data_IF_081332990296
#
_entry.id   IF_081332990296
#
_cell.length_a   1.000
_cell.length_b   1.000
_cell.length_c   1.000
_cell.angle_alpha   90.00
_cell.angle_beta   90.00
_cell.angle_gamma   90.00
#
_symmetry.space_group_name_H-M   'P 1'
#
loop_
_entity.id
_entity.type
_entity.pdbx_description
1 polymer ?
#
# COMPACT_ATOMS: atom_id res chain seq x y z
N UNK A 1 15.50 2.52 12.97
CA UNK A 1 14.58 1.37 13.01
C UNK A 1 13.17 2.57 13.07
N UNK A 2 13.33 4.10 12.14
CA UNK A 2 12.33 4.84 12.29
C UNK A 2 11.61 5.48 10.43
N UNK A 3 13.08 4.74 9.99
CA UNK A 3 13.44 5.53 8.49
C UNK A 3 11.89 4.63 7.19
N UNK A 4 12.02 3.46 7.67
CA UNK A 4 11.40 2.66 6.73
C UNK A 4 9.88 2.88 7.24
N UNK A 5 9.39 2.55 8.26
CA UNK A 5 7.85 3.12 8.92
C UNK A 5 7.74 4.36 8.76
N UNK A 6 8.76 5.44 8.43
CA UNK A 6 8.03 6.69 8.49
C UNK A 6 8.18 6.96 6.55
N UNK A 7 9.18 5.89 5.76
CA UNK A 7 8.58 6.18 3.91
C UNK A 7 7.49 5.22 3.72
N UNK A 8 6.78 4.51 4.97
CA UNK A 8 5.45 3.53 4.36
C UNK A 8 4.51 4.50 4.81
N UNK A 9 4.33 4.89 6.38
CA UNK A 9 3.09 5.64 6.69
C UNK A 9 3.24 7.07 5.53
N UNK A 10 4.36 7.69 4.66
CA UNK A 10 3.93 8.56 3.96
C UNK A 10 3.49 8.04 2.54
N UNK A 11 3.76 6.97 1.97
CA UNK A 11 3.29 6.47 1.39
C UNK A 11 1.57 6.14 1.70
N UNK A 12 1.46 5.49 2.61
CA UNK A 12 -0.27 5.23 2.56
C UNK A 12 -0.79 7.01 3.21
N UNK A 13 -0.38 8.12 3.47
CA UNK A 13 -0.69 8.91 3.65
C UNK A 13 -1.04 9.62 2.17
N UNK A 14 -0.24 9.46 1.52
CA UNK A 14 -0.26 9.97 -0.16
C UNK A 14 -1.46 9.60 -1.03
N UNK A 15 -1.63 8.18 -1.11
CA UNK A 15 -2.63 7.71 -1.52
C UNK A 15 -3.54 7.73 -0.89
N UNK A 16 -3.97 7.63 0.30
CA UNK A 16 -5.37 7.89 1.05
C UNK A 16 -5.75 9.19 0.65
N UNK A 17 -4.97 10.58 0.16
CA UNK A 17 -5.13 11.84 0.40
C UNK A 17 -6.17 12.06 -0.99
N UNK A 18 -5.10 11.62 -1.90
CA UNK A 18 -5.35 11.41 -3.35
C UNK A 18 -6.76 10.59 -3.19
N UNK A 19 -7.03 9.26 -2.73
CA UNK A 19 -8.12 9.13 -2.92
C UNK A 19 -9.50 9.68 -2.47
N UNK A 20 -8.83 10.14 -1.54
CA UNK A 20 -10.33 11.10 -0.58
C UNK A 20 -10.50 12.34 -1.65
N UNK A 21 -9.87 12.88 -2.11
CA UNK A 21 -9.84 14.09 -3.35
C UNK A 21 -10.75 13.60 -4.33
N UNK A 22 -9.93 12.50 -5.06
CA UNK A 22 -11.17 11.95 -6.06
C UNK A 22 -12.30 11.71 -5.60
N UNK A 23 -12.89 11.34 -5.05
CA UNK A 23 -14.13 10.78 -4.16
C UNK A 23 -14.98 12.50 -3.89
N UNK A 24 -14.28 13.22 -3.10
CA UNK A 24 -15.06 14.69 -2.72
C UNK A 24 -15.59 15.75 -4.26
N UNK A 25 -13.70 15.44 -5.27
CA UNK A 25 -14.20 16.08 -6.21
C UNK A 25 -14.90 15.76 -7.21
N UNK A 26 -15.53 14.22 -7.34
CA UNK A 26 -16.17 13.13 -8.32
C UNK A 26 -14.98 13.27 -9.54
N UNK A 27 -13.81 13.52 -9.47
CA UNK A 27 -12.80 13.32 -10.70
C UNK A 27 -11.70 12.09 -10.58
N UNK A 28 -12.21 11.18 -11.07
CA UNK A 28 -10.72 9.95 -11.15
C UNK A 28 -9.70 10.37 -11.84
N UNK A 29 -9.59 11.75 -13.03
CA UNK A 29 -8.35 11.91 -13.15
C UNK A 29 -6.50 11.62 -12.42
N UNK A 30 -6.51 11.73 -11.42
CA UNK A 30 -5.78 11.15 -10.37
C UNK A 30 -5.51 9.87 -10.21
N UNK A 31 -6.20 8.95 -10.57
CA UNK A 31 -6.54 7.46 -10.46
C UNK A 31 -4.97 6.49 -10.87
N UNK A 32 -4.80 7.23 -12.26
CA UNK A 32 -3.70 6.45 -12.76
C UNK A 32 -2.00 6.63 -11.60
N UNK A 33 -2.11 7.80 -11.70
CA UNK A 33 -1.04 7.97 -10.35
C UNK A 33 -1.28 7.53 -9.14
N UNK A 34 -2.34 7.01 -8.83
CA UNK A 34 -2.52 6.94 -7.66
C UNK A 34 -2.22 4.97 -7.41
N UNK A 35 -2.94 4.53 -8.77
CA UNK A 35 -2.44 3.07 -9.19
C UNK A 35 -0.59 2.86 -9.19
N UNK A 36 -0.06 3.97 -9.62
CA UNK A 36 0.75 3.60 -9.63
C UNK A 36 2.23 3.46 -8.86
N UNK A 37 1.68 4.43 -7.59
CA UNK A 37 2.30 4.41 -6.25
C UNK A 37 1.95 3.18 -5.85
N UNK A 38 0.78 2.72 -5.51
CA UNK A 38 0.10 1.40 -4.79
C UNK A 38 0.85 0.19 -5.13
N UNK A 39 0.44 0.01 -6.51
CA UNK A 39 1.78 -1.34 -7.45
C UNK A 39 3.25 -1.17 -6.82
N UNK A 40 3.50 -0.04 -6.92
CA UNK A 40 5.03 0.12 -6.29
C UNK A 40 5.24 -0.29 -4.94
N UNK A 41 4.14 0.35 -4.12
CA UNK A 41 4.03 0.31 -2.45
C UNK A 41 3.93 -1.47 -1.99
N UNK A 42 2.61 -2.09 -2.37
CA UNK A 42 2.62 -3.57 -2.43
C UNK A 42 3.25 -4.10 -2.98
N UNK A 43 4.07 -3.99 -4.24
CA UNK A 43 4.98 -4.32 -4.52
C UNK A 43 6.44 -4.88 -3.45
N UNK A 44 7.22 -3.61 -2.78
CA UNK A 44 7.94 -3.40 -1.98
C UNK A 44 7.84 -3.90 -0.88
N UNK A 45 6.49 -3.99 -0.15
CA UNK A 45 6.02 -5.14 0.91
C UNK A 45 5.79 -6.71 0.98
N UNK A 46 5.54 -6.97 -0.14
CA UNK A 46 5.62 -8.06 -0.13
C UNK A 46 6.79 -8.50 -0.58
N UNK A 47 7.94 -8.03 -1.36
CA UNK A 47 9.01 -8.58 -1.55
C UNK A 47 10.11 -8.58 -0.43
N UNK A 48 10.32 -7.41 0.35
CA UNK A 48 11.02 -6.77 1.38
C UNK A 48 10.48 -6.97 2.42
N UNK A 49 9.40 -6.29 3.00
CA UNK A 49 9.04 -6.31 3.94
C UNK A 49 8.41 -7.40 5.10
N UNK A 50 7.23 -8.23 4.32
CA UNK A 50 6.44 -9.21 4.77
C UNK A 50 7.06 -10.62 4.89
N UNK A 51 8.34 -10.97 4.18
CA UNK A 51 9.08 -12.10 4.09
C UNK A 51 9.73 -12.03 5.68
N UNK A 52 10.34 -10.90 5.85
CA UNK A 52 11.28 -10.90 7.58
C UNK A 52 10.60 -11.01 8.56
N UNK A 53 9.22 -11.20 8.38
CA UNK A 53 7.89 -11.06 9.65
C UNK A 53 7.45 -12.46 10.11
N UNK A 54 7.17 -13.19 8.48
CA UNK A 54 6.61 -14.38 8.97
C UNK A 54 6.87 -15.03 9.47
N UNK A 55 8.16 -15.40 10.38
CA UNK A 55 8.58 -16.59 11.48
C UNK A 55 7.61 -16.35 12.64
N UNK A 56 7.38 -14.80 12.91
CA UNK A 56 6.94 -13.93 13.92
C UNK A 56 5.65 -14.02 13.87
N UNK A 57 4.84 -13.29 12.56
CA UNK A 57 3.59 -13.72 12.73
C UNK A 57 3.06 -14.25 11.21
N UNK A 58 2.79 -15.75 10.74
CA UNK A 58 2.45 -15.69 9.81
C UNK A 58 1.10 -16.04 9.24
N UNK A 59 0.35 -15.68 10.52
CA UNK A 59 -1.39 -14.88 10.01
C UNK A 59 -1.80 -13.61 9.72
N UNK A 60 -1.41 -12.81 10.25
CA UNK A 60 -1.17 -11.39 9.74
C UNK A 60 -0.42 -11.01 8.05
N UNK A 61 1.10 -12.17 8.23
CA UNK A 61 1.45 -12.26 7.09
C UNK A 61 0.17 -12.32 5.68
N UNK A 62 -0.12 -13.71 5.77
CA UNK A 62 -1.08 -14.12 4.75
C UNK A 62 -2.18 -12.81 4.70
N UNK A 63 -2.89 -12.71 5.60
CA UNK A 63 -3.69 -11.98 5.53
C UNK A 63 -3.62 -10.26 4.76
N UNK A 64 -2.50 -9.48 5.20
CA UNK A 64 -1.95 -9.04 4.34
C UNK A 64 -1.63 -8.93 2.88
N UNK A 65 -1.53 -10.29 2.60
CA UNK A 65 -0.74 -10.33 1.19
C UNK A 65 -2.56 -10.81 0.55
N UNK A 66 -3.73 -11.15 1.15
CA UNK A 66 -4.81 -11.15 0.42
C UNK A 66 -5.56 -10.01 0.61
N UNK A 67 -5.22 -9.18 1.43
CA UNK A 67 -5.91 -7.77 1.23
C UNK A 67 -5.68 -7.14 0.55
N UNK A 68 -3.85 -7.32 -0.11
CA UNK A 68 -2.98 -6.60 -1.13
C UNK A 68 -3.96 -7.09 -2.76
N UNK A 69 -4.55 -8.31 -2.67
CA UNK A 69 -4.50 -8.99 -3.64
C UNK A 69 -5.92 -8.69 -4.17
N UNK A 70 -6.79 -7.94 -2.71
CA UNK A 70 -8.29 -7.53 -3.33
C UNK A 70 -8.21 -6.05 -3.71
N UNK A 71 -6.86 -5.14 -3.02
CA UNK A 71 -6.98 -3.78 -3.42
C UNK A 71 -6.23 -4.10 -5.20
N UNK A 72 -5.48 -4.92 -5.20
CA UNK A 72 -4.84 -5.05 -6.78
C UNK A 72 -6.12 -5.09 -7.82
N UNK A 73 -6.98 -6.20 -7.47
CA UNK A 73 -7.94 -6.76 -7.99
C UNK A 73 -8.87 -4.92 -7.94
N UNK A 74 -9.25 -4.23 -7.33
CA UNK A 74 -9.97 -3.12 -7.41
C UNK A 74 -9.36 -1.98 -8.12
N UNK A 75 -7.92 -2.11 -8.29
CA UNK A 75 -6.92 -1.20 -8.85
C UNK A 75 -7.43 -1.96 -10.57
N UNK A 76 -7.36 -2.88 -10.51
CA UNK A 76 -7.32 -3.68 -12.13
C UNK A 76 -9.06 -2.88 -12.53
N UNK A 77 -9.36 -2.97 -11.62
CA UNK A 77 -11.65 -2.92 -12.19
C UNK A 77 -11.55 -1.42 -12.19
N UNK A 78 -11.12 -0.44 -11.43
CA UNK A 78 -11.15 1.10 -11.69
C UNK A 78 -10.41 1.40 -12.91
N UNK A 79 -8.73 0.92 -13.25
CA UNK A 79 -8.31 0.99 -14.38
C UNK A 79 -8.92 0.45 -15.92
N UNK A 80 -9.92 -0.19 -15.66
CA UNK A 80 -10.69 -0.75 -17.26
C UNK A 80 -11.95 -0.14 -17.08
N UNK A 81 -12.19 0.80 -16.32
CA UNK A 81 -13.49 1.58 -16.27
C UNK A 81 -13.36 2.76 -16.75
N UNK A 82 -14.50 3.02 -17.76
CA UNK A 82 -14.11 4.34 -18.40
C UNK A 82 -14.69 5.46 -17.68
N UNK A 83 -13.26 6.72 -17.78
CA UNK A 83 -13.21 8.10 -17.26
C UNK A 83 -15.01 8.75 -17.35
N UNK A 84 -16.40 8.56 -16.92
CA UNK A 84 -17.58 8.55 -17.10
C UNK A 84 -18.61 7.70 -16.60
N UNK A 85 -18.03 6.34 -16.54
CA UNK A 85 -19.30 5.25 -16.08
C UNK A 85 -19.24 5.65 -13.90
N UNK A 86 -20.75 6.25 -13.90
CA UNK A 86 -21.26 5.69 -12.60
C UNK A 86 -20.53 5.25 -11.28
N UNK A 87 -19.81 4.11 -11.76
CA UNK A 87 -19.82 2.84 -10.70
C UNK A 87 -17.80 4.04 -10.47
N UNK A 88 -17.11 4.07 -11.20
CA UNK A 88 -15.75 4.36 -11.01
C UNK A 88 -16.00 5.24 -9.89
N UNK A 89 -16.39 6.42 -9.25
CA UNK A 89 -16.12 7.32 -8.09
C UNK A 89 -16.32 5.78 -6.59
N UNK A 90 -17.84 4.93 -7.04
CA UNK A 90 -18.02 3.93 -6.13
C UNK A 90 -16.92 3.15 -5.80
N UNK A 91 -16.36 2.79 -7.26
CA UNK A 91 -14.98 1.92 -6.37
C UNK A 91 -13.97 2.50 -6.07
N UNK A 92 -13.77 3.83 -6.03
CA UNK A 92 -12.54 4.11 -5.79
C UNK A 92 -12.97 4.66 -4.19
N UNK A 93 -14.02 4.84 -3.43
CA UNK A 93 -14.22 4.95 -2.49
C UNK A 93 -14.06 3.37 -1.44
N UNK A 94 -14.80 1.58 -2.42
CA UNK A 94 -14.64 0.83 -1.88
C UNK A 94 -13.09 0.08 -2.12
N UNK A 95 -12.35 0.74 -2.48
CA UNK A 95 -10.95 1.16 -2.57
C UNK A 95 -9.85 1.18 -1.27
N UNK A 96 -9.94 2.84 -1.53
CA UNK A 96 -9.87 3.25 0.00
C UNK A 96 -10.34 2.78 1.18
N UNK A 97 -11.89 2.18 1.26
CA UNK A 97 -11.89 1.53 2.96
C UNK A 97 -11.12 0.25 3.17
N UNK A 98 -11.25 -0.24 1.55
CA UNK A 98 -10.43 -2.08 1.73
C UNK A 98 -8.85 -1.25 2.46
N UNK A 99 -8.19 -0.41 1.97
CA UNK A 99 -6.80 0.04 2.09
C UNK A 99 -6.95 0.78 3.87
N UNK A 100 -7.66 1.93 4.28
CA UNK A 100 -7.96 2.18 5.47
C UNK A 100 -7.67 0.85 6.75
N UNK A 101 -8.29 0.40 6.27
CA UNK A 101 -8.23 -1.64 6.79
C UNK A 101 -6.87 -1.53 7.18
N UNK A 102 -6.21 -2.11 6.15
CA UNK A 102 -4.98 -2.83 5.75
C UNK A 102 -4.48 -2.00 6.46
N UNK A 103 -4.01 -0.54 6.39
CA UNK A 103 -3.38 0.41 6.83
C UNK A 103 -3.29 0.67 8.18
N UNK A 104 -4.50 0.48 8.93
CA UNK A 104 -4.79 0.28 10.16
C UNK A 104 -3.79 -0.99 11.07
N UNK A 105 -4.15 -2.23 10.27
CA UNK A 105 -3.60 -3.29 10.70
C UNK A 105 -2.07 -3.30 10.56
N UNK A 106 -1.79 -2.82 9.23
CA UNK A 106 -0.24 -2.51 9.26
C UNK A 106 0.44 -1.93 10.26
N UNK A 107 0.06 -0.87 10.41
CA UNK A 107 0.49 0.52 11.17
C UNK A 107 0.93 0.17 12.49
N UNK A 108 -0.36 -0.43 13.38
CA UNK A 108 -0.60 -0.76 14.54
C UNK A 108 0.01 -2.24 14.93
N UNK A 109 -0.04 -3.21 14.73
CA UNK A 109 0.28 -4.50 14.63
C UNK A 109 1.37 -4.94 14.37
N UNK A 110 1.70 -4.75 12.87
CA UNK A 110 2.73 -5.43 11.67
C UNK A 110 3.81 -4.71 11.66
N UNK A 111 3.82 -3.31 12.58
CA UNK A 111 5.17 -2.38 12.43
C UNK A 111 5.44 -2.54 13.86
N UNK A 112 4.75 -3.10 15.27
CA UNK A 112 5.21 -3.30 15.92
C UNK A 112 5.73 -4.78 16.51
N UNK A 113 5.45 -6.05 15.73
CA UNK A 113 6.02 -6.86 15.41
C UNK A 113 7.09 -6.72 14.61
N UNK A 114 7.59 -5.96 13.21
CA UNK A 114 8.86 -5.54 12.60
C UNK A 114 9.84 -4.72 13.67
N UNK A 115 9.63 -3.89 14.41
CA UNK A 115 10.19 -3.30 15.88
C UNK A 115 11.33 -4.55 16.40
N UNK A 116 10.29 -5.24 17.34
CA UNK A 116 11.05 -6.98 17.13
C UNK A 116 11.72 -7.56 17.06
N UNK A 117 11.79 -7.90 15.53
CA UNK A 117 12.31 -8.37 14.89
C UNK A 117 13.89 -7.83 13.77
N UNK A 118 13.64 -6.88 13.35
CA UNK A 118 14.51 -6.03 12.30
C UNK A 118 15.68 -5.18 13.21
N UNK A 119 16.72 -5.63 13.12
CA UNK A 119 17.69 -4.50 13.09
C UNK A 119 18.10 -3.72 12.09
N UNK A 120 19.11 -2.99 12.72
CA UNK A 120 19.20 -1.01 11.46
C UNK A 120 20.06 -1.58 10.09
N UNK A 121 20.38 -2.93 10.39
CA UNK A 121 21.02 -2.96 9.05
C UNK A 121 20.42 -3.90 7.74
N UNK A 122 19.33 -4.73 8.56
CA UNK A 122 17.84 -5.21 7.46
C UNK A 122 17.30 -4.30 7.46
N UNK A 123 16.43 -3.31 8.08
CA UNK A 123 15.77 -2.00 7.97
C UNK A 123 16.58 -1.21 6.84
N UNK A 124 18.12 -0.54 6.80
CA UNK A 124 18.64 0.22 6.23
C UNK A 124 18.49 -0.39 4.76
N UNK A 125 18.63 -2.05 4.78
CA UNK A 125 18.16 -2.50 3.25
C UNK A 125 17.34 -2.29 2.53
N UNK A 126 16.12 -2.40 3.61
CA UNK A 126 14.95 -2.56 3.11
C UNK A 126 14.74 -1.15 1.99
N UNK A 127 15.00 -0.48 3.01
CA UNK A 127 14.59 1.16 2.41
C UNK A 127 15.41 1.21 1.23
N UNK A 128 16.62 0.58 0.95
CA UNK A 128 17.00 1.00 -0.23
C UNK A 128 16.60 -0.14 -1.08
N UNK A 129 15.90 -0.95 -0.74
CA UNK A 129 15.26 -2.05 -2.05
C UNK A 129 14.02 -1.42 -2.15
N UNK A 130 13.23 -0.22 -1.51
CA UNK A 130 11.74 -0.05 -1.62
C UNK A 130 12.93 1.54 -2.83
N UNK A 131 13.73 2.16 -2.54
CA UNK A 131 14.05 3.44 -3.10
C UNK A 131 14.16 3.12 -4.24
N UNK A 132 15.08 1.77 -4.66
CA UNK A 132 15.47 1.72 -6.29
C UNK A 132 13.97 0.86 -6.65
N UNK A 133 13.33 0.28 -6.25
CA UNK A 133 11.96 -0.13 -6.82
C UNK A 133 11.10 1.23 -7.16
N UNK A 134 10.59 1.91 -6.42
CA UNK A 134 10.12 3.78 -6.54
C UNK A 134 10.77 4.12 -7.90
N UNK A 135 12.41 4.16 -7.45
CA UNK A 135 13.63 4.72 -8.76
C UNK A 135 13.06 3.84 -10.37
N UNK A 136 12.78 2.93 -10.09
CA UNK A 136 12.68 2.06 -11.37
C UNK A 136 11.19 1.76 -12.38
N UNK A 137 10.41 2.19 -10.90
CA UNK A 137 8.87 2.09 -11.32
C UNK A 137 7.72 3.31 -11.69
N UNK A 138 8.37 4.44 -11.05
CA UNK A 138 8.12 5.45 -10.74
C UNK A 138 8.43 6.45 -11.92
#
# INVERSE_FOLDING_TARGET
MAELFNMLKQDHQEVTDMLEQAIESKDPSQFPKVKKMLDVHMEGEEKFFYPILRNKDKEGMLEAYEEHKVGKKLISEISDTESGNETCIPKIKVLKDVLEHHIEEEESEIFDEAREVLNDQQEQKIVQQFEELKSQKM
#
